data_IF_737157148521
#
_entry.id   IF_737157148521
#
_cell.length_a   1.000
_cell.length_b   1.000
_cell.length_c   1.000
_cell.angle_alpha   90.00
_cell.angle_beta   90.00
_cell.angle_gamma   90.00
#
_symmetry.space_group_name_H-M   'P 1'
#
loop_
_entity.id
_entity.type
_entity.pdbx_description
1 polymer ?
#
# COMPACT_ATOMS: atom_id res chain seq x y z
N UNK A 1 43.36 -37.28 -25.78
CA UNK A 1 42.62 -36.84 -27.10
C UNK A 1 41.49 -35.68 -26.35
N UNK A 2 41.87 -34.82 -26.21
CA UNK A 2 41.40 -33.49 -25.70
C UNK A 2 40.16 -33.46 -27.35
N UNK A 3 38.97 -33.14 -26.60
CA UNK A 3 37.98 -32.94 -27.61
C UNK A 3 37.07 -30.82 -27.46
N UNK A 4 37.80 -30.45 -27.98
CA UNK A 4 37.15 -28.92 -28.56
C UNK A 4 36.01 -28.35 -27.97
N UNK A 5 36.44 -27.43 -27.02
CA UNK A 5 35.73 -26.21 -26.31
C UNK A 5 35.02 -25.71 -28.17
N UNK A 6 33.69 -25.41 -28.53
CA UNK A 6 32.89 -24.58 -29.63
C UNK A 6 33.40 -23.31 -28.92
N UNK A 7 33.10 -22.03 -29.39
CA UNK A 7 33.12 -20.51 -28.71
C UNK A 7 31.56 -20.59 -28.78
N UNK A 8 31.13 -19.87 -27.97
CA UNK A 8 29.61 -18.66 -27.82
C UNK A 8 29.95 -17.85 -28.37
N UNK A 9 29.02 -17.39 -29.13
CA UNK A 9 28.50 -16.48 -30.18
C UNK A 9 28.30 -15.55 -29.07
N UNK A 10 29.07 -14.05 -29.74
CA UNK A 10 28.99 -13.00 -29.45
C UNK A 10 28.05 -12.39 -30.28
N UNK A 11 26.91 -11.68 -29.42
CA UNK A 11 25.84 -11.09 -30.26
C UNK A 11 25.98 -9.68 -30.25
N UNK A 12 26.26 -9.06 -31.74
CA UNK A 12 26.50 -7.69 -32.61
C UNK A 12 25.44 -6.85 -31.50
N UNK A 13 26.23 -5.53 -31.53
CA UNK A 13 25.27 -4.14 -30.83
C UNK A 13 24.26 -3.91 -31.72
N UNK A 14 22.92 -4.22 -31.10
CA UNK A 14 21.74 -3.76 -31.71
C UNK A 14 22.14 -1.84 -31.83
N UNK A 15 21.97 -0.99 -32.32
CA UNK A 15 21.81 0.03 -32.44
C UNK A 15 20.44 0.96 -31.70
N UNK A 16 20.84 0.69 -30.36
CA UNK A 16 19.64 1.40 -29.23
C UNK A 16 19.53 2.81 -29.85
N UNK A 17 17.84 3.08 -30.42
CA UNK A 17 18.00 4.64 -30.57
C UNK A 17 17.32 5.17 -28.96
N UNK A 18 18.33 6.08 -28.56
CA UNK A 18 18.15 6.99 -27.58
C UNK A 18 17.27 7.76 -27.28
N UNK A 19 16.20 8.29 -26.62
CA UNK A 19 15.62 9.61 -26.55
C UNK A 19 15.84 10.52 -25.45
N UNK A 20 15.35 11.71 -25.83
CA UNK A 20 16.13 12.58 -24.55
C UNK A 20 14.41 12.58 -24.21
N UNK A 21 14.86 13.40 -22.70
CA UNK A 21 13.62 13.39 -22.13
C UNK A 21 12.28 13.74 -21.91
N UNK A 22 12.68 15.15 -23.33
CA UNK A 22 10.85 15.86 -23.65
C UNK A 22 10.34 14.52 -24.57
N UNK A 23 11.08 14.11 -25.76
CA UNK A 23 10.40 12.92 -26.76
C UNK A 23 9.58 11.69 -25.78
N UNK A 24 10.58 11.29 -24.58
CA UNK A 24 9.84 10.50 -23.44
C UNK A 24 8.67 10.87 -22.91
N UNK A 25 8.62 12.51 -22.50
CA UNK A 25 7.58 12.87 -21.95
C UNK A 25 6.60 13.10 -23.23
N UNK A 26 6.51 13.24 -23.78
CA UNK A 26 5.28 13.27 -25.34
C UNK A 26 4.79 12.15 -25.37
N UNK A 27 5.70 10.98 -25.27
CA UNK A 27 5.43 9.56 -25.89
C UNK A 27 4.14 8.76 -24.35
N UNK A 28 4.79 9.30 -22.96
CA UNK A 28 4.14 9.07 -22.23
C UNK A 28 2.75 9.59 -21.77
N UNK A 29 2.76 11.03 -22.23
CA UNK A 29 1.59 11.66 -22.18
C UNK A 29 0.26 11.59 -22.66
N UNK A 30 0.39 10.61 -23.81
CA UNK A 30 -0.59 10.41 -24.87
C UNK A 30 -1.80 9.47 -23.50
N UNK A 31 -0.78 8.32 -22.72
CA UNK A 31 -1.62 7.44 -21.88
C UNK A 31 -1.58 7.83 -20.39
N UNK A 32 -0.50 8.84 -19.98
CA UNK A 32 -0.91 9.59 -18.66
C UNK A 32 -0.31 10.98 -18.41
N UNK A 33 -1.79 12.07 -18.88
CA UNK A 33 -1.77 13.13 -18.77
C UNK A 33 -0.74 14.44 -17.97
N UNK A 34 -1.06 13.54 -16.90
CA UNK A 34 -0.80 14.45 -15.61
C UNK A 34 1.19 14.39 -15.20
N UNK A 35 1.42 13.16 -16.58
CA UNK A 35 2.90 13.30 -16.61
C UNK A 35 3.79 14.75 -16.42
N UNK A 36 4.88 14.42 -15.53
CA UNK A 36 5.92 15.81 -15.97
C UNK A 36 7.01 15.51 -15.81
N UNK A 37 8.17 16.23 -16.69
CA UNK A 37 9.60 16.17 -16.10
C UNK A 37 10.02 15.99 -14.75
N UNK A 38 9.61 17.23 -13.87
CA UNK A 38 9.69 16.77 -12.58
C UNK A 38 9.73 14.91 -11.78
N UNK A 39 8.64 14.24 -12.56
CA UNK A 39 8.05 12.93 -11.94
C UNK A 39 8.94 12.14 -12.47
N UNK A 40 9.35 12.64 -14.06
CA UNK A 40 10.62 11.56 -14.32
C UNK A 40 11.74 11.53 -13.60
N UNK A 41 12.35 12.89 -13.43
CA UNK A 41 13.40 13.16 -12.89
C UNK A 41 13.36 12.40 -11.22
N UNK A 42 11.97 12.42 -10.80
CA UNK A 42 12.33 11.99 -9.69
C UNK A 42 12.57 10.99 -9.13
N UNK A 43 11.68 9.58 -9.95
CA UNK A 43 11.89 8.31 -10.38
C UNK A 43 13.55 7.90 -10.64
N UNK A 44 13.82 8.80 -11.54
CA UNK A 44 15.21 8.66 -11.60
C UNK A 44 16.20 8.87 -10.42
N UNK A 45 15.57 9.89 -9.65
CA UNK A 45 16.39 9.69 -8.39
C UNK A 45 16.02 8.96 -7.14
N UNK A 46 15.13 8.56 -7.56
CA UNK A 46 14.90 6.84 -6.26
C UNK A 46 15.47 5.73 -7.03
N UNK A 47 16.00 5.92 -8.47
CA UNK A 47 16.71 5.00 -8.84
C UNK A 47 16.25 3.87 -9.58
N UNK A 48 14.51 4.36 -9.91
CA UNK A 48 13.51 2.94 -10.32
C UNK A 48 14.59 3.06 -11.83
N UNK A 49 14.82 4.26 -12.25
CA UNK A 49 15.26 4.32 -13.64
C UNK A 49 16.42 5.05 -13.94
N UNK A 50 17.73 4.46 -15.13
CA UNK A 50 19.07 4.92 -14.63
C UNK A 50 19.27 4.90 -16.39
N UNK A 51 18.88 6.35 -16.86
CA UNK A 51 19.30 6.96 -18.19
C UNK A 51 20.50 7.03 -18.23
N UNK A 52 21.21 6.09 -19.52
CA UNK A 52 22.31 6.56 -20.11
C UNK A 52 22.63 7.90 -20.03
N UNK A 53 24.16 8.66 -19.52
CA UNK A 53 24.47 9.96 -19.89
C UNK A 53 25.27 10.23 -21.19
N UNK A 54 25.22 10.92 -22.06
CA UNK A 54 26.13 11.46 -22.72
C UNK A 54 27.49 12.16 -21.88
N UNK A 55 28.48 12.28 -22.93
CA UNK A 55 29.64 12.75 -22.66
C UNK A 55 29.43 14.38 -22.16
N UNK A 56 28.43 15.13 -22.48
CA UNK A 56 28.33 16.01 -22.78
C UNK A 56 26.71 16.15 -20.95
N UNK A 57 26.85 14.99 -20.37
CA UNK A 57 25.91 15.09 -19.23
C UNK A 57 24.61 14.95 -19.30
N UNK A 58 23.92 14.91 -20.64
CA UNK A 58 22.18 14.83 -21.17
C UNK A 58 22.18 13.62 -20.89
N UNK A 59 20.55 13.34 -20.89
CA UNK A 59 20.05 11.98 -20.27
C UNK A 59 19.46 11.65 -21.34
N UNK A 60 19.83 10.29 -22.06
CA UNK A 60 19.40 9.71 -23.05
C UNK A 60 18.34 8.05 -22.80
N UNK A 61 17.78 7.86 -22.67
CA UNK A 61 16.65 7.00 -22.18
C UNK A 61 16.25 5.82 -23.46
N UNK A 62 16.69 4.43 -23.35
CA UNK A 62 16.74 3.48 -24.60
C UNK A 62 14.95 3.37 -24.46
N UNK A 63 14.52 2.72 -25.64
CA UNK A 63 12.99 2.12 -25.24
C UNK A 63 12.96 1.20 -24.26
N UNK A 64 13.40 0.49 -23.71
CA UNK A 64 13.64 -0.39 -22.11
C UNK A 64 13.24 0.67 -21.23
N UNK A 65 13.65 1.92 -21.31
CA UNK A 65 13.60 2.72 -20.00
C UNK A 65 12.06 3.79 -19.96
N UNK A 66 11.66 3.90 -21.40
CA UNK A 66 10.31 3.98 -22.19
C UNK A 66 9.48 2.75 -21.30
N UNK A 67 9.60 2.06 -21.66
CA UNK A 67 8.76 0.63 -21.33
C UNK A 67 8.62 0.55 -19.23
N UNK A 68 9.48 0.62 -18.78
CA UNK A 68 9.95 0.97 -17.04
C UNK A 68 8.75 1.98 -16.92
N UNK A 69 9.17 3.47 -17.37
CA UNK A 69 8.59 4.08 -16.75
C UNK A 69 6.80 4.15 -17.19
N UNK A 70 6.39 3.47 -18.30
CA UNK A 70 5.11 2.94 -18.32
C UNK A 70 4.84 1.99 -17.09
N UNK A 71 5.46 0.93 -16.96
CA UNK A 71 5.24 0.15 -16.02
C UNK A 71 4.90 0.86 -14.30
N UNK A 72 5.37 1.96 -14.30
CA UNK A 72 6.04 2.40 -13.15
C UNK A 72 4.83 3.31 -12.84
N UNK A 73 4.21 3.82 -13.64
CA UNK A 73 3.06 5.00 -13.93
C UNK A 73 1.63 4.14 -14.04
N UNK A 74 1.82 3.25 -14.66
CA UNK A 74 0.27 2.47 -14.23
C UNK A 74 0.51 1.45 -12.83
N UNK A 75 1.31 1.16 -12.15
CA UNK A 75 1.66 0.40 -11.56
C UNK A 75 1.32 1.86 -10.08
N UNK A 76 1.38 3.16 -10.21
CA UNK A 76 1.05 3.50 -9.05
C UNK A 76 -0.19 3.99 -9.07
N UNK A 77 -0.95 3.96 -10.45
CA UNK A 77 -1.95 4.67 -10.65
C UNK A 77 -3.05 3.87 -10.18
N UNK A 78 -2.55 2.70 -10.68
CA UNK A 78 -3.81 1.29 -10.42
C UNK A 78 -3.93 0.76 -8.85
N UNK A 79 -2.43 0.75 -8.30
CA UNK A 79 -1.92 -0.11 -7.40
C UNK A 79 -1.16 0.58 -6.01
N UNK A 80 -1.57 1.96 -6.48
CA UNK A 80 -1.17 2.63 -5.45
C UNK A 80 0.09 2.15 -4.42
N UNK A 81 1.19 1.32 -4.82
CA UNK A 81 2.31 1.02 -4.70
C UNK A 81 3.18 1.68 -4.07
N UNK A 82 3.96 1.79 -2.60
CA UNK A 82 5.21 2.29 -2.37
C UNK A 82 6.16 2.40 -3.48
N UNK A 83 7.10 3.08 -3.18
CA UNK A 83 8.10 2.88 -4.21
C UNK A 83 9.29 2.40 -4.48
N UNK A 84 9.47 1.69 -3.26
CA UNK A 84 10.21 0.29 -2.76
C UNK A 84 10.22 -0.69 -3.48
N UNK A 85 8.42 -1.28 -3.10
CA UNK A 85 8.18 -2.03 -3.54
C UNK A 85 7.87 -2.24 -4.99
N UNK A 86 7.71 -0.98 -5.90
CA UNK A 86 8.50 -1.34 -7.42
C UNK A 86 9.43 -1.35 -8.09
N UNK A 87 10.57 -0.98 -7.16
CA UNK A 87 11.74 -1.27 -7.46
C UNK A 87 12.21 -2.28 -7.01
N UNK A 88 12.31 -3.18 -5.92
CA UNK A 88 12.01 -4.60 -6.21
C UNK A 88 11.60 -5.51 -7.37
N UNK A 89 10.27 -4.84 -7.41
CA UNK A 89 9.53 -5.68 -8.81
C UNK A 89 10.55 -6.00 -9.59
N UNK A 90 10.97 -4.33 -10.57
CA UNK A 90 11.66 -4.47 -11.61
C UNK A 90 12.78 -4.87 -11.63
N UNK A 91 13.76 -4.74 -10.36
CA UNK A 91 14.72 -5.52 -10.31
C UNK A 91 14.34 -7.41 -10.56
N UNK A 92 13.36 -7.63 -9.86
CA UNK A 92 13.09 -9.21 -10.24
C UNK A 92 12.70 -9.35 -11.30
N UNK A 93 12.02 -8.40 -12.18
CA UNK A 93 11.95 -8.50 -13.83
C UNK A 93 13.37 -8.57 -14.42
N UNK A 94 14.40 -7.57 -14.05
CA UNK A 94 15.46 -7.62 -14.50
C UNK A 94 16.31 -8.76 -14.66
N UNK A 95 16.16 -9.22 -13.43
CA UNK A 95 17.54 -10.35 -13.17
C UNK A 95 16.69 -11.35 -13.83
N UNK A 96 15.40 -11.79 -14.20
CA UNK A 96 14.34 -12.68 -15.16
C UNK A 96 14.25 -13.39 -13.89
N UNK A 97 14.29 -13.32 -12.81
CA UNK A 97 13.60 -13.94 -11.10
C UNK A 97 12.27 -14.13 -11.49
N UNK A 98 11.52 -15.04 -11.57
CA UNK A 98 9.84 -15.30 -11.55
C UNK A 98 9.56 -14.05 -10.00
N UNK A 99 9.37 -12.93 -10.15
CA UNK A 99 8.64 -12.23 -9.07
C UNK A 99 8.49 -13.42 -7.48
N UNK A 100 9.91 -13.19 -6.66
CA UNK A 100 9.71 -13.81 -5.29
C UNK A 100 8.42 -13.29 -5.19
N UNK A 101 7.14 -13.50 -4.68
CA UNK A 101 6.05 -13.65 -4.68
C UNK A 101 6.41 -12.89 -3.00
N UNK A 102 6.18 -11.41 -2.92
CA UNK A 102 6.22 -11.01 -1.50
C UNK A 102 5.38 -11.63 -0.79
N UNK A 103 6.02 -12.28 0.24
CA UNK A 103 4.48 -13.23 1.15
C UNK A 103 4.37 -12.33 2.08
N UNK A 104 5.00 -11.23 2.34
CA UNK A 104 5.13 -10.27 3.25
C UNK A 104 3.43 -10.01 3.44
N UNK A 105 2.91 -9.54 4.79
CA UNK A 105 1.52 -9.17 4.88
C UNK A 105 1.18 -7.50 4.52
N UNK A 106 0.38 -7.28 3.67
CA UNK A 106 0.42 -6.15 3.00
C UNK A 106 0.23 -4.54 4.12
N UNK A 107 0.23 -5.14 5.36
CA UNK A 107 0.49 -4.23 6.23
C UNK A 107 1.19 -4.73 7.31
N UNK A 108 2.58 -3.49 8.19
CA UNK A 108 2.99 -4.24 9.13
C UNK A 108 2.36 -4.21 10.63
N UNK A 109 2.90 -5.48 11.35
CA UNK A 109 2.40 -5.43 12.80
C UNK A 109 2.39 -4.46 13.60
N UNK A 110 3.52 -3.57 12.91
CA UNK A 110 3.83 -2.16 14.08
C UNK A 110 2.26 -0.88 14.08
N UNK A 111 1.91 -1.18 12.29
CA UNK A 111 0.38 -0.40 12.30
C UNK A 111 -0.49 -0.65 13.57
N UNK A 112 -0.13 -1.83 14.39
CA UNK A 112 -1.46 -1.95 15.42
C UNK A 112 -1.23 -2.17 16.95
N UNK A 113 0.16 -1.92 17.35
CA UNK A 113 0.37 -1.09 18.21
C UNK A 113 -0.71 -0.22 18.96
N UNK A 114 -0.99 0.00 20.44
CA UNK A 114 -1.93 0.21 20.70
C UNK A 114 -1.73 1.89 20.81
N UNK A 115 -2.73 2.29 20.39
CA UNK A 115 -2.49 4.35 20.02
C UNK A 115 -1.99 4.91 21.63
N UNK A 116 -0.90 6.03 20.67
CA UNK A 116 -0.41 7.14 21.85
C UNK A 116 -1.53 7.73 22.74
N UNK A 117 -1.93 8.06 24.15
CA UNK A 117 -2.79 8.25 25.17
C UNK A 117 -2.86 9.43 24.36
N UNK A 118 -3.98 9.86 23.42
CA UNK A 118 -4.66 11.14 23.16
C UNK A 118 -5.86 11.09 23.96
N UNK A 119 -6.30 12.41 24.47
CA UNK A 119 -7.37 13.29 25.09
C UNK A 119 -7.86 14.01 24.07
N UNK A 120 -9.09 13.37 23.61
CA UNK A 120 -9.58 13.67 22.59
C UNK A 120 -11.08 13.89 23.07
N UNK A 121 -11.98 15.25 23.41
CA UNK A 121 -13.20 15.44 23.01
C UNK A 121 -14.32 14.54 22.19
N UNK A 122 -15.53 14.36 22.32
CA UNK A 122 -16.33 14.39 20.69
C UNK A 122 -16.45 15.32 19.88
N UNK A 123 -16.07 16.78 20.66
CA UNK A 123 -15.94 18.30 19.75
C UNK A 123 -14.46 17.98 18.81
N UNK A 124 -13.41 17.63 19.99
CA UNK A 124 -12.26 17.50 19.12
C UNK A 124 -12.68 16.46 17.95
N UNK A 125 -12.78 15.67 18.24
CA UNK A 125 -13.14 14.88 16.95
C UNK A 125 -13.73 15.25 15.70
N UNK A 126 -14.64 15.62 15.99
CA UNK A 126 -15.70 15.96 14.50
C UNK A 126 -14.51 17.26 14.13
N UNK A 127 -14.39 18.05 14.60
CA UNK A 127 -13.41 19.00 14.36
C UNK A 127 -12.26 18.83 14.05
N UNK A 128 -11.51 17.16 14.05
CA UNK A 128 -10.51 17.05 13.65
C UNK A 128 -10.47 16.34 11.91
N UNK A 129 -12.19 15.38 12.37
CA UNK A 129 -12.35 14.75 11.05
C UNK A 129 -12.77 15.69 10.12
N UNK A 130 -13.43 16.81 9.92
CA UNK A 130 -13.82 17.50 9.77
C UNK A 130 -15.55 17.41 9.17
N UNK A 131 -16.26 16.98 10.01
CA UNK A 131 -17.86 16.31 10.48
C UNK A 131 -17.94 16.75 11.25
N UNK A 132 -19.58 16.91 10.92
CA UNK A 132 -20.68 17.44 12.33
C UNK A 132 -20.69 16.46 13.19
N UNK A 133 -21.21 17.35 14.59
CA UNK A 133 -21.04 16.24 15.69
C UNK A 133 -22.06 15.06 15.80
N UNK A 134 -23.51 15.75 15.33
CA UNK A 134 -24.00 14.51 14.92
C UNK A 134 -23.73 13.36 14.11
N UNK A 135 -22.81 13.26 13.70
CA UNK A 135 -22.68 12.15 12.84
C UNK A 135 -21.62 11.28 14.15
N UNK A 136 -20.48 11.96 14.93
CA UNK A 136 -19.71 11.32 15.82
C UNK A 136 -20.77 10.65 16.71
N UNK A 137 -21.90 11.32 17.19
CA UNK A 137 -23.06 10.91 17.79
C UNK A 137 -23.97 9.72 17.03
N UNK A 138 -23.94 9.61 15.81
CA UNK A 138 -24.22 8.07 15.35
C UNK A 138 -23.72 7.56 14.97
N UNK A 139 -22.49 7.05 14.78
CA UNK A 139 -20.84 6.17 15.49
C UNK A 139 -20.93 6.04 16.65
N UNK A 140 -21.46 6.74 17.79
CA UNK A 140 -21.11 6.16 18.90
C UNK A 140 -22.69 5.32 19.07
N UNK A 141 -23.01 5.59 18.80
CA UNK A 141 -24.44 4.55 18.93
C UNK A 141 -24.65 3.18 18.46
N UNK A 142 -23.96 3.46 16.97
CA UNK A 142 -23.79 1.89 15.98
C UNK A 142 -22.37 1.18 16.91
N UNK A 143 -21.76 2.13 18.03
CA UNK A 143 -20.52 1.44 18.71
C UNK A 143 -18.52 1.26 17.27
N UNK A 144 -19.12 2.20 16.59
CA UNK A 144 -17.52 1.98 15.53
C UNK A 144 -16.64 2.88 16.25
N UNK A 145 -17.02 4.15 16.96
CA UNK A 145 -15.92 4.51 18.16
C UNK A 145 -16.28 3.94 19.64
N UNK A 146 -15.28 4.34 20.75
CA UNK A 146 -15.77 4.27 22.30
C UNK A 146 -14.96 5.15 22.67
N UNK A 147 -15.56 5.72 23.70
CA UNK A 147 -14.50 6.84 24.57
C UNK A 147 -14.06 5.72 25.68
N UNK A 148 -12.36 5.98 26.05
CA UNK A 148 -12.29 5.26 27.41
C UNK A 148 -12.77 5.51 28.28
N UNK A 149 -12.42 4.56 29.53
CA UNK A 149 -12.83 4.67 31.31
C UNK A 149 -13.34 5.82 31.71
N UNK A 150 -12.06 7.04 30.96
CA UNK A 150 -12.42 8.31 31.65
C UNK A 150 -13.06 9.53 30.39
N UNK A 151 -13.48 8.95 29.55
CA UNK A 151 -14.83 9.50 28.74
C UNK A 151 -13.88 9.73 27.39
N UNK A 152 -12.20 9.41 27.27
CA UNK A 152 -12.01 10.25 25.80
C UNK A 152 -11.48 9.20 24.88
N UNK A 153 -11.21 9.78 23.76
CA UNK A 153 -11.06 8.96 22.60
C UNK A 153 -9.48 9.15 22.36
N UNK A 154 -9.08 8.97 21.00
CA UNK A 154 -7.68 8.81 20.68
C UNK A 154 -7.67 9.20 18.88
N UNK A 155 -6.67 9.32 18.64
CA UNK A 155 -6.44 9.76 17.02
C UNK A 155 -6.70 8.60 16.08
N UNK A 156 -6.75 7.40 17.20
CA UNK A 156 -7.39 5.83 16.05
C UNK A 156 -9.19 6.18 15.94
N UNK A 157 -9.62 7.02 17.04
CA UNK A 157 -11.02 7.10 17.16
C UNK A 157 -11.56 8.22 15.76
N UNK A 158 -10.50 9.31 15.72
CA UNK A 158 -10.31 10.43 14.29
C UNK A 158 -10.34 9.47 13.59
N UNK A 159 -9.23 8.52 12.65
CA UNK A 159 -8.78 7.69 11.91
C UNK A 159 -9.95 7.20 11.05
N UNK A 160 -11.20 6.47 12.46
CA UNK A 160 -12.46 5.60 12.02
C UNK A 160 -13.58 6.71 11.49
N UNK A 161 -13.53 8.15 12.39
CA UNK A 161 -14.68 8.61 11.97
C UNK A 161 -14.52 9.14 10.27
N UNK A 162 -12.52 9.60 10.26
CA UNK A 162 -12.92 9.82 8.60
C UNK A 162 -12.98 9.17 7.85
N UNK A 163 -12.74 7.63 8.27
CA UNK A 163 -13.01 6.85 7.10
C UNK A 163 -14.40 6.38 6.87
N UNK A 164 -14.94 6.68 7.79
CA UNK A 164 -16.57 6.30 8.29
C UNK A 164 -17.55 7.72 7.03
N UNK A 165 -16.79 8.88 7.42
CA UNK A 165 -17.49 9.59 6.37
C UNK A 165 -16.86 9.56 4.91
N UNK A 166 -15.66 9.07 4.77
CA UNK A 166 -15.35 8.82 3.29
C UNK A 166 -16.20 7.63 2.54
N UNK A 167 -16.44 6.70 3.31
CA UNK A 167 -17.66 6.07 3.00
C UNK A 167 -19.39 6.34 2.50
N UNK A 168 -19.11 7.17 3.84
CA UNK A 168 -21.20 7.73 3.15
C UNK A 168 -20.98 8.53 1.93
N UNK A 169 -19.96 9.11 1.40
CA UNK A 169 -19.09 9.87 0.59
C UNK A 169 -20.07 9.00 -1.06
N UNK A 170 -19.15 7.59 -0.66
CA UNK A 170 -19.54 6.49 -1.40
C UNK A 170 -20.81 5.84 -1.36
N UNK A 171 -21.93 6.35 -0.37
CA UNK A 171 -23.57 5.83 -0.48
C UNK A 171 -23.58 4.80 0.84
N UNK A 172 -22.75 4.73 1.61
CA UNK A 172 -22.85 3.40 2.93
C UNK A 172 -23.69 4.41 3.99
N UNK A 173 -24.46 4.10 4.31
CA UNK A 173 -25.45 4.29 5.63
C UNK A 173 -24.66 3.89 6.70
N UNK A 174 -25.26 3.88 7.95
CA UNK A 174 -24.33 3.92 9.39
C UNK A 174 -25.50 1.72 9.28
N UNK A 175 -25.83 1.55 8.37
CA UNK A 175 -25.79 0.01 9.00
C UNK A 175 -25.39 -0.75 8.02
N UNK A 176 -24.90 -0.33 6.96
CA UNK A 176 -23.79 -1.09 6.42
C UNK A 176 -22.34 -0.63 7.38
N UNK A 177 -21.92 0.04 7.71
CA UNK A 177 -20.61 0.40 8.88
C UNK A 177 -20.89 -0.20 9.82
N UNK A 178 -22.44 -0.72 10.37
CA UNK A 178 -22.63 -1.51 11.71
C UNK A 178 -22.02 -3.24 11.53
N UNK A 179 -22.51 -3.34 10.22
CA UNK A 179 -22.39 -4.95 9.48
C UNK A 179 -20.33 -4.52 9.21
N UNK A 180 -20.13 -4.00 8.72
CA UNK A 180 -18.38 -3.86 9.09
C UNK A 180 -17.64 -4.20 10.42
N UNK A 181 -18.41 -3.05 11.16
CA UNK A 181 -17.63 -3.39 12.44
C UNK A 181 -18.00 -4.56 13.37
N UNK A 182 -18.93 -5.12 12.58
CA UNK A 182 -19.76 -6.58 13.18
C UNK A 182 -18.45 -7.78 12.83
N UNK A 183 -18.22 -7.59 11.32
CA UNK A 183 -17.01 -8.52 10.79
C UNK A 183 -15.64 -8.32 11.77
N UNK A 184 -15.68 -7.09 11.82
CA UNK A 184 -13.98 -6.78 12.41
C UNK A 184 -13.84 -7.14 14.15
N UNK A 185 -14.96 -7.41 14.45
CA UNK A 185 -15.31 -7.55 15.60
C UNK A 185 -15.26 -9.32 16.06
N UNK A 186 -15.73 -9.89 14.99
CA UNK A 186 -15.50 -11.20 14.85
C UNK A 186 -13.78 -12.07 14.36
N UNK A 187 -13.40 -10.93 13.52
CA UNK A 187 -11.67 -11.02 13.09
C UNK A 187 -10.72 -11.19 14.30
N UNK A 188 -11.10 -10.03 15.27
CA UNK A 188 -10.65 -9.95 16.70
C UNK A 188 -10.40 -10.74 18.11
N UNK A 189 -12.12 -10.89 17.62
CA UNK A 189 -12.42 -12.33 18.61
C UNK A 189 -11.65 -13.49 18.52
N UNK A 190 -11.12 -14.09 16.80
CA UNK A 190 -11.06 -15.12 16.74
C UNK A 190 -9.20 -15.28 16.96
N UNK A 191 -8.56 -13.49 16.90
CA UNK A 191 -7.12 -13.44 17.22
C UNK A 191 -6.81 -13.38 18.50
N UNK A 192 -8.14 -12.99 19.42
CA UNK A 192 -7.63 -13.20 21.19
C UNK A 192 -7.93 -14.44 21.69
N UNK A 193 -8.91 -15.48 21.04
CA UNK A 193 -8.61 -16.68 21.27
C UNK A 193 -7.07 -17.17 21.15
N UNK A 194 -6.88 -16.99 20.35
CA UNK A 194 -5.04 -17.73 19.95
C UNK A 194 -4.19 -16.81 20.86
N UNK A 195 -4.59 -15.59 20.75
CA UNK A 195 -3.68 -14.68 21.28
C UNK A 195 -3.82 -14.54 23.04
N UNK A 196 -4.80 -15.03 23.83
CA UNK A 196 -5.70 -14.77 24.93
C UNK A 196 -4.59 -15.76 26.12
N UNK A 197 -4.38 -16.97 25.27
CA UNK A 197 -3.59 -18.11 26.01
C UNK A 197 -2.20 -18.14 26.20
N UNK A 198 -1.27 -17.13 25.48
CA UNK A 198 -0.40 -16.77 24.98
C UNK A 198 0.32 -15.79 26.16
N UNK A 199 -0.49 -14.32 26.23
CA UNK A 199 -1.33 -13.69 27.58
C UNK A 199 -0.69 -14.23 28.94
N UNK A 200 -1.90 -15.05 29.17
CA UNK A 200 -1.75 -15.44 30.24
C UNK A 200 -0.74 -16.49 31.13
N UNK A 201 -0.15 -17.39 29.81
CA UNK A 201 0.85 -18.18 30.13
C UNK A 201 2.53 -17.83 30.28
N UNK A 202 2.37 -16.86 29.14
CA UNK A 202 4.41 -15.80 28.68
C UNK A 202 4.42 -15.10 28.72
N UNK A 203 3.01 -14.09 29.50
CA UNK A 203 2.99 -13.21 30.04
C UNK A 203 2.82 -11.93 28.73
N UNK A 204 2.10 -10.45 29.14
CA UNK A 204 0.90 -9.95 28.44
C UNK A 204 1.52 -9.27 27.05
N UNK A 205 2.56 -8.97 27.77
CA UNK A 205 3.51 -8.39 26.53
C UNK A 205 3.32 -8.91 25.48
N UNK A 206 4.21 -10.46 25.78
CA UNK A 206 4.45 -11.38 24.61
C UNK A 206 3.08 -11.95 23.74
N UNK A 207 1.80 -11.78 24.83
CA UNK A 207 1.00 -12.13 23.54
C UNK A 207 0.26 -10.79 22.93
N UNK A 208 0.52 -9.39 23.53
CA UNK A 208 0.01 -8.69 22.50
C UNK A 208 1.16 -8.82 21.47
N UNK A 209 2.07 -8.82 21.69
CA UNK A 209 3.35 -8.71 20.17
C UNK A 209 2.28 -10.16 19.26
N UNK A 210 1.97 -11.25 19.87
CA UNK A 210 1.95 -12.15 18.60
C UNK A 210 0.45 -11.65 18.04
N UNK A 211 -0.15 -10.92 19.22
CA UNK A 211 -1.51 -10.61 18.34
C UNK A 211 -1.54 -9.47 17.25
N UNK A 212 -0.17 -8.51 17.25
CA UNK A 212 -0.14 -7.51 16.65
C UNK A 212 0.37 -8.40 15.45
N UNK A 213 1.02 -9.47 15.43
CA UNK A 213 1.40 -9.78 14.09
C UNK A 213 0.03 -10.65 13.35
N UNK A 214 -0.50 -11.55 14.08
CA UNK A 214 -1.70 -11.69 13.91
C UNK A 214 -2.86 -11.23 13.49
N UNK A 215 -2.82 -9.80 13.59
CA UNK A 215 -3.94 -9.07 13.06
C UNK A 215 -3.39 -8.54 11.72
N UNK A 216 -2.63 -7.80 11.53
CA UNK A 216 -1.30 -7.73 10.13
C UNK A 216 -2.04 -9.11 9.33
N UNK A 217 -1.73 -9.84 9.86
CA UNK A 217 -1.82 -11.37 8.66
C UNK A 217 -3.04 -11.20 8.40
N UNK A 218 -4.44 -11.03 9.48
CA UNK A 218 -5.82 -10.99 9.28
C UNK A 218 -6.15 -10.44 8.67
N UNK A 219 -5.67 -8.98 8.27
CA UNK A 219 -6.02 -7.82 7.62
C UNK A 219 -5.65 -7.90 6.31
N UNK A 220 -4.48 -8.06 5.82
CA UNK A 220 -4.08 -8.56 4.95
C UNK A 220 -4.66 -9.71 3.99
N UNK A 221 -4.84 -10.65 4.68
CA UNK A 221 -5.72 -11.56 4.28
C UNK A 221 -7.00 -11.20 3.49
N UNK A 222 -7.38 -10.47 4.90
CA UNK A 222 -8.80 -10.15 4.93
C UNK A 222 -8.75 -8.93 3.27
N UNK A 223 -8.32 -7.89 2.86
CA UNK A 223 -8.25 -7.35 1.78
C UNK A 223 -7.85 -8.13 0.56
N UNK A 224 -6.90 -8.75 0.53
CA UNK A 224 -6.75 -9.59 -0.77
C UNK A 224 -7.80 -10.72 -0.84
N UNK A 225 -8.88 -10.84 -0.33
CA UNK A 225 -10.16 -12.03 -0.15
C UNK A 225 -11.29 -10.89 -0.75
N UNK A 226 -11.16 -9.96 -0.08
CA UNK A 226 -11.93 -8.91 -0.51
C UNK A 226 -11.65 -8.11 -2.13
N UNK A 227 -10.68 -7.93 -2.53
CA UNK A 227 -9.96 -7.52 -3.43
C UNK A 227 -10.86 -8.49 -4.68
N UNK A 228 -10.23 -9.92 -4.63
CA UNK A 228 -10.52 -11.05 -4.94
C UNK A 228 -12.46 -11.20 -5.55
N UNK A 229 -13.06 -11.20 -4.41
CA UNK A 229 -14.40 -10.92 -4.21
C UNK A 229 -15.15 -10.00 -4.70
N UNK A 230 -14.61 -8.72 -4.75
CA UNK A 230 -15.13 -7.94 -5.72
C UNK A 230 -14.72 -7.81 -7.20
N UNK A 231 -13.50 -8.25 -7.65
CA UNK A 231 -13.52 -8.67 -8.88
C UNK A 231 -14.31 -9.45 -9.90
N UNK A 232 -15.07 -10.77 -8.87
CA UNK A 232 -16.09 -12.11 -9.28
C UNK A 232 -17.32 -10.95 -9.29
N UNK A 233 -17.65 -10.09 -8.47
CA UNK A 233 -19.18 -9.58 -8.53
C UNK A 233 -18.84 -8.46 -9.75
N UNK A 234 -17.94 -8.41 -10.12
CA UNK A 234 -18.01 -6.51 -11.24
C UNK A 234 -17.39 -7.20 -12.59
N UNK A 235 -17.11 -8.54 -12.87
CA UNK A 235 -16.34 -9.28 -14.16
C UNK A 235 -17.54 -9.97 -14.92
#
# INVERSE_FOLDING_TARGET
MSAVRKPAATAAPRTTRTLSIGKVLEALREEFPDVTVSKIRFLESEGLITPQRTASGYRRFTGDDVERLRYILVTQRDNYLPLKVIREQLEAMDSGAVSLIETEPIVSPEKFRAPAATRLTDDDIAAQAGVEVSFVSELLDAGLIRPDAAGFFTADDVRVVTTAQSLQDFGFDVRHLKSLRNTAQRQADLIGQVAGPVARRKGRQKGEDMGQQMTALVVSLHASLVKNALRDELA
#
